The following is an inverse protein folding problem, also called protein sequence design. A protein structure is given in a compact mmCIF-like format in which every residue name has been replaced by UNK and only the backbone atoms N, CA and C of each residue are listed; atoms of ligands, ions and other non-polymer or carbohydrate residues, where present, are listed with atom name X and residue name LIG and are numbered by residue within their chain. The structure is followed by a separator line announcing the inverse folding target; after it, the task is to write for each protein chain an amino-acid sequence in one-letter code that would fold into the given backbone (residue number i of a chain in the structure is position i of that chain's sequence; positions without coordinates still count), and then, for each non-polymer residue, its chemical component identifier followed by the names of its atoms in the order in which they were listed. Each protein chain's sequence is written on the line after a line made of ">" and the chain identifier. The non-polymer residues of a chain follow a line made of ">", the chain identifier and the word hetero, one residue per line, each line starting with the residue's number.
data_IF_601978567245
#
_entry.id   IF_601978567245
#
_cell.length_a   1.000
_cell.length_b   1.000
_cell.length_c   1.000
_cell.angle_alpha   90.00
_cell.angle_beta   90.00
_cell.angle_gamma   90.00
#
_symmetry.space_group_name_H-M   'P 1'
#
loop_
_entity.id
_entity.type
_entity.pdbx_description
1 polymer ?
#
# COMPACT_ATOMS: atom_id res chain seq x y z
N UNK A 1 -5.91 3.42 32.67
CA UNK A 1 -5.67 4.05 31.63
C UNK A 1 -6.29 3.53 30.79
N UNK A 2 -6.76 4.02 29.88
CA UNK A 2 -7.80 3.10 28.84
C UNK A 2 -6.41 3.20 27.70
N UNK A 3 -6.17 1.66 27.08
CA UNK A 3 -5.63 1.92 26.17
C UNK A 3 -6.44 2.12 24.54
N UNK A 4 -6.20 3.51 23.86
CA UNK A 4 -6.72 3.52 23.25
C UNK A 4 -6.20 2.48 21.74
N UNK A 5 -7.01 1.27 21.78
CA UNK A 5 -6.50 0.40 20.33
C UNK A 5 -7.29 1.21 19.04
N UNK A 6 -6.97 1.17 18.06
CA UNK A 6 -7.50 0.98 16.75
C UNK A 6 -8.93 0.43 16.95
N UNK A 7 -9.64 0.43 16.34
CA UNK A 7 -10.92 -0.76 15.94
C UNK A 7 -10.01 -1.32 15.04
N UNK A 8 -10.74 -2.81 14.84
CA UNK A 8 -10.33 -3.87 14.58
C UNK A 8 -10.22 -3.80 12.82
N UNK A 9 -11.61 -2.91 12.72
CA UNK A 9 -11.45 -2.63 11.12
C UNK A 9 -10.68 -1.39 10.62
N UNK A 10 -10.27 -0.75 11.62
CA UNK A 10 -9.20 0.74 11.02
C UNK A 10 -7.88 0.45 11.24
N UNK A 11 -7.51 -1.00 11.42
CA UNK A 11 -6.00 -1.45 11.38
C UNK A 11 -5.16 -1.33 9.90
N UNK A 12 -4.33 -0.71 9.53
CA UNK A 12 -3.72 -0.46 8.11
C UNK A 12 -3.33 -2.05 8.32
N UNK A 13 -3.69 -2.70 6.97
CA UNK A 13 -3.10 -3.87 6.97
C UNK A 13 -1.92 -4.30 5.38
N UNK A 14 -1.29 -5.20 5.82
CA UNK A 14 -0.14 -5.29 4.40
C UNK A 14 -0.82 -5.36 3.37
N UNK A 15 -0.76 -4.43 2.21
CA UNK A 15 -1.61 -4.56 0.68
C UNK A 15 -0.21 -5.60 -0.03
N UNK A 16 -0.80 -5.56 -1.31
CA UNK A 16 -0.26 -5.76 -2.49
C UNK A 16 1.06 -5.43 -3.08
N UNK A 17 2.06 -6.18 -3.27
CA UNK A 17 3.18 -6.00 -3.97
C UNK A 17 3.99 -5.92 -5.19
N UNK A 18 3.95 -4.93 -5.68
CA UNK A 18 3.99 -5.07 -7.71
C UNK A 18 4.75 -4.48 -7.63
N UNK A 19 6.19 -5.46 -7.84
CA UNK A 19 7.77 -5.59 -8.31
C UNK A 19 7.64 -4.94 -9.39
N UNK A 20 9.13 -4.30 -9.93
CA UNK A 20 9.55 -3.83 -11.38
C UNK A 20 9.91 -4.99 -11.90
N UNK A 21 9.60 -4.97 -13.27
CA UNK A 21 10.32 -5.76 -13.83
C UNK A 21 11.66 -5.48 -14.16
N UNK A 22 12.05 -6.81 -14.90
CA UNK A 22 13.63 -7.05 -14.95
C UNK A 22 13.82 -6.01 -15.61
N UNK A 23 14.96 -5.21 -15.75
CA UNK A 23 15.69 -4.11 -16.54
C UNK A 23 14.96 -2.96 -16.34
N UNK A 24 14.02 -2.30 -15.34
CA UNK A 24 13.79 -1.06 -14.58
C UNK A 24 15.05 -0.12 -14.46
N UNK A 25 15.47 0.72 -15.09
CA UNK A 25 16.56 1.43 -14.90
C UNK A 25 16.30 2.34 -13.48
N UNK A 26 15.31 3.05 -13.35
CA UNK A 26 14.92 4.09 -12.03
C UNK A 26 13.53 4.43 -11.61
N UNK A 27 13.45 2.88 -10.50
CA UNK A 27 12.40 2.32 -9.94
C UNK A 27 12.36 3.12 -8.54
N UNK A 28 11.08 3.84 -8.57
CA UNK A 28 10.76 4.11 -7.17
C UNK A 28 9.61 3.35 -6.68
N UNK A 29 9.61 3.27 -5.23
CA UNK A 29 8.67 2.98 -4.56
C UNK A 29 7.75 3.58 -3.79
N UNK A 30 6.21 3.24 -4.60
CA UNK A 30 5.15 3.91 -4.60
C UNK A 30 4.83 3.04 -3.11
N UNK A 31 3.86 3.78 -2.12
CA UNK A 31 3.15 3.09 -1.46
C UNK A 31 1.91 3.69 -1.25
N UNK A 32 1.15 3.03 -1.73
CA UNK A 32 -0.51 3.30 -1.85
C UNK A 32 -1.43 3.03 -1.23
N UNK A 33 -1.71 3.80 0.15
CA UNK A 33 -2.79 3.61 1.21
C UNK A 33 -4.53 3.47 0.24
N UNK A 34 -4.81 2.22 0.57
CA UNK A 34 -5.93 1.94 -0.30
C UNK A 34 -7.65 1.21 0.64
N UNK A 35 -8.60 2.02 0.78
CA UNK A 35 -9.25 1.89 1.96
C UNK A 35 -10.72 2.10 0.67
N UNK A 36 -11.53 1.35 0.75
CA UNK A 36 -13.22 1.52 0.05
C UNK A 36 -14.13 1.42 1.44
N UNK A 37 -15.07 2.00 1.41
CA UNK A 37 -16.10 1.63 2.51
C UNK A 37 -17.22 0.66 2.37
N UNK A 38 -16.78 0.57 0.59
CA UNK A 38 -18.14 -0.72 0.32
C UNK A 38 -17.81 -2.27 0.64
N UNK A 39 -16.31 -2.63 0.58
CA UNK A 39 -16.04 -3.89 0.69
C UNK A 39 -16.24 -4.96 1.79
N UNK A 40 -16.19 -3.70 2.58
CA UNK A 40 -15.91 -3.91 4.60
C UNK A 40 -14.34 -4.53 4.62
N UNK A 41 -13.71 -4.16 3.89
CA UNK A 41 -12.06 -4.48 4.32
C UNK A 41 -11.26 -3.45 4.95
N UNK A 42 -10.25 -3.90 5.66
CA UNK A 42 -9.50 -2.87 6.58
C UNK A 42 -8.69 -2.23 5.71
N UNK A 43 -8.20 -1.02 5.88
CA UNK A 43 -7.49 -0.31 4.84
C UNK A 43 -5.91 -0.97 4.57
N UNK A 44 -5.41 -0.78 3.65
CA UNK A 44 -4.08 -1.80 3.09
C UNK A 44 -3.32 -0.96 2.64
N UNK A 45 -2.07 -1.06 2.86
CA UNK A 45 -0.87 -0.09 2.20
C UNK A 45 -0.15 -1.06 1.16
N UNK A 46 -0.73 -0.76 -0.02
CA UNK A 46 0.02 -1.58 -1.26
C UNK A 46 1.28 -0.75 -1.77
N UNK A 47 2.69 -1.82 -2.43
CA UNK A 47 3.31 -1.16 -2.57
C UNK A 47 3.68 -1.36 -4.05
N UNK A 48 4.04 -0.28 -5.14
CA UNK A 48 4.40 -0.24 -6.26
C UNK A 48 5.61 0.22 -6.39
N UNK A 49 6.33 -0.63 -7.20
CA UNK A 49 7.93 -0.38 -8.07
C UNK A 49 7.77 0.16 -9.08
N UNK A 50 7.80 1.44 -9.75
CA UNK A 50 7.44 2.10 -10.73
C UNK A 50 9.08 2.70 -11.38
N UNK A 51 9.12 2.22 -12.83
CA UNK A 51 10.33 2.82 -13.49
C UNK A 51 9.56 4.17 -14.10
N UNK A 52 10.76 5.12 -13.56
CA UNK A 52 9.87 7.02 -13.45
C UNK A 52 11.18 6.96 -14.54
N UNK A 53 11.89 6.79 -15.64
CA UNK A 53 12.28 6.89 -16.23
C UNK A 53 11.48 7.96 -17.48
N UNK A 54 11.82 9.03 -17.36
CA UNK A 54 11.71 9.42 -18.16
C UNK A 54 11.64 9.30 -19.54
N UNK A 55 11.76 9.48 -20.83
CA UNK A 55 12.37 9.31 -21.96
C UNK A 55 12.98 10.61 -22.72
#
# INVERSE_FOLDING_TARGET
>A
MAEFSLPRNSKVQKGKHHAAPAGAKQVRTFRIYRWTPDDGENPRLDTFEVDVSSS
#
